data_IF_245678793310
#
_entry.id   IF_245678793310
#
_cell.length_a   1.000
_cell.length_b   1.000
_cell.length_c   1.000
_cell.angle_alpha   90.00
_cell.angle_beta   90.00
_cell.angle_gamma   90.00
#
_symmetry.space_group_name_H-M   'P 1'
#
loop_
_entity.id
_entity.type
_entity.pdbx_description
1 polymer ?
#
# COMPACT_ATOMS: atom_id res chain seq x y z
N UNK A 1 25.24 16.83 11.90
CA UNK A 1 24.38 15.92 11.29
C UNK A 1 22.88 15.64 11.35
N UNK A 2 22.42 15.76 10.68
CA UNK A 2 20.62 15.81 10.67
C UNK A 2 20.07 14.24 11.88
N UNK A 3 20.21 14.23 12.79
CA UNK A 3 19.81 13.22 13.81
C UNK A 3 18.57 12.80 13.26
N UNK A 4 17.28 13.68 13.26
CA UNK A 4 16.32 13.60 13.00
C UNK A 4 15.99 12.66 11.38
N UNK A 5 17.17 13.40 10.13
CA UNK A 5 16.66 12.66 9.40
C UNK A 5 17.05 11.08 9.12
N UNK A 6 18.86 11.02 10.14
CA UNK A 6 18.81 9.47 10.40
C UNK A 6 18.28 8.81 10.96
N UNK A 7 17.38 9.31 11.61
CA UNK A 7 16.48 8.40 12.65
C UNK A 7 14.90 8.18 11.95
N UNK A 8 14.34 9.02 11.35
CA UNK A 8 13.78 8.24 9.86
C UNK A 8 14.05 7.61 9.15
N UNK A 9 14.88 8.06 8.32
CA UNK A 9 15.93 7.04 7.59
C UNK A 9 16.34 5.56 8.10
N UNK A 10 16.74 5.60 9.38
CA UNK A 10 16.40 4.28 10.08
C UNK A 10 15.25 3.17 10.13
N UNK A 11 14.11 4.11 10.68
CA UNK A 11 12.90 3.24 10.66
C UNK A 11 12.24 3.36 9.25
N UNK A 12 12.71 3.85 8.45
CA UNK A 12 12.24 3.78 7.15
C UNK A 12 12.56 2.30 6.70
N UNK A 13 13.89 2.45 6.54
CA UNK A 13 14.46 1.29 6.45
C UNK A 13 14.00 -0.32 7.15
N UNK A 14 14.09 -0.06 8.47
CA UNK A 14 13.06 -1.62 9.40
C UNK A 14 11.99 -1.54 8.50
N UNK A 15 11.22 -0.89 8.17
CA UNK A 15 9.99 -1.23 8.17
C UNK A 15 10.11 -1.96 6.78
N UNK A 16 10.49 -1.11 5.60
CA UNK A 16 11.29 -1.84 4.67
C UNK A 16 11.64 -3.38 4.30
N UNK A 17 12.41 -3.57 5.15
CA UNK A 17 12.69 -4.48 5.50
C UNK A 17 11.87 -5.66 6.41
N UNK A 18 10.95 -5.05 7.10
CA UNK A 18 9.86 -6.14 7.90
C UNK A 18 8.32 -6.43 7.14
N UNK A 19 8.56 -5.52 5.89
CA UNK A 19 7.26 -5.60 4.67
C UNK A 19 7.47 -6.16 2.88
N UNK A 20 7.74 -7.24 2.95
CA UNK A 20 7.41 -8.04 1.92
C UNK A 20 7.01 -7.09 0.70
N UNK A 21 6.09 -6.69 1.05
CA UNK A 21 5.59 -5.90 -0.30
C UNK A 21 5.93 -4.81 -0.80
N UNK A 22 7.11 -4.29 -0.47
CA UNK A 22 8.18 -3.51 -0.51
C UNK A 22 9.87 -3.87 -0.45
N UNK A 23 9.78 -5.11 -0.60
CA UNK A 23 10.96 -5.85 -0.82
C UNK A 23 10.80 -6.90 -1.94
N UNK A 24 9.83 -7.09 -2.26
CA UNK A 24 9.55 -8.15 -3.65
C UNK A 24 10.63 -8.10 -4.57
N UNK A 25 11.05 -9.33 -5.13
CA UNK A 25 11.72 -9.43 -6.22
C UNK A 25 11.28 -9.87 -7.46
N UNK A 26 9.93 -9.61 -7.44
CA UNK A 26 8.93 -10.00 -8.89
C UNK A 26 7.76 -8.95 -9.17
N UNK A 27 7.79 -8.47 -10.44
CA UNK A 27 7.04 -7.36 -10.14
C UNK A 27 5.45 -7.94 -10.28
N UNK A 28 4.75 -6.32 -9.32
CA UNK A 28 3.67 -6.37 -9.46
C UNK A 28 2.75 -6.69 -11.02
N UNK A 29 1.55 -7.53 -11.44
CA UNK A 29 1.14 -7.88 -12.61
C UNK A 29 -0.09 -7.18 -12.90
N UNK A 30 -1.09 -6.19 -11.61
CA UNK A 30 -1.89 -5.72 -12.00
C UNK A 30 -3.24 -6.67 -12.13
N UNK A 31 -3.16 -7.35 -11.74
CA UNK A 31 -4.01 -9.03 -12.06
C UNK A 31 -4.79 -9.09 -10.83
N UNK A 32 -5.89 -9.40 -10.72
CA UNK A 32 -7.45 -9.90 -9.85
C UNK A 32 -6.43 -11.08 -8.91
N UNK A 33 -6.63 -10.99 -7.64
CA UNK A 33 -5.93 -12.10 -7.04
C UNK A 33 -7.23 -13.25 -6.83
N UNK A 34 -7.22 -14.53 -7.52
CA UNK A 34 -8.02 -15.14 -8.03
C UNK A 34 -9.08 -15.47 -6.06
N UNK A 35 -9.91 -15.73 -5.90
CA UNK A 35 -10.80 -15.86 -4.69
C UNK A 35 -10.94 -14.43 -3.69
N UNK A 36 -10.00 -13.24 -3.94
CA UNK A 36 -9.84 -12.21 -3.00
C UNK A 36 -10.86 -11.14 -4.24
N UNK A 37 -10.76 -11.10 -5.49
CA UNK A 37 -11.59 -10.50 -6.91
C UNK A 37 -10.66 -8.85 -6.69
N UNK A 38 -9.62 -8.42 -5.68
CA UNK A 38 -8.93 -7.36 -5.46
C UNK A 38 -7.23 -7.55 -6.12
N UNK A 39 -7.32 -6.90 -7.13
CA UNK A 39 -5.34 -6.33 -7.79
C UNK A 39 -4.40 -6.56 -6.80
N UNK A 40 -3.38 -7.39 -7.32
CA UNK A 40 -2.05 -7.24 -6.59
C UNK A 40 -1.55 -5.87 -6.26
N UNK A 41 -1.77 -5.16 -7.19
CA UNK A 41 -1.69 -3.59 -7.18
C UNK A 41 -2.43 -2.75 -7.54
N UNK A 42 -3.13 -1.65 -6.96
CA UNK A 42 -4.24 -0.87 -7.79
C UNK A 42 -3.94 0.76 -7.40
N UNK A 43 -4.14 1.63 -8.50
CA UNK A 43 -3.99 2.92 -8.39
C UNK A 43 -5.31 3.63 -8.50
N UNK A 44 -5.29 4.51 -7.28
CA UNK A 44 -6.55 5.25 -6.74
C UNK A 44 -6.45 6.59 -7.12
N UNK A 45 -7.64 6.94 -7.36
CA UNK A 45 -7.61 8.37 -7.72
C UNK A 45 -8.04 9.36 -6.18
N UNK A 46 -7.92 10.83 -6.15
CA UNK A 46 -8.22 11.09 -4.76
C UNK A 46 -9.66 11.13 -4.14
N UNK A 47 -10.83 10.50 -5.00
CA UNK A 47 -12.17 10.16 -4.83
C UNK A 47 -12.34 8.60 -4.26
N UNK A 48 -11.14 7.65 -4.08
CA UNK A 48 -10.89 7.39 -4.08
C UNK A 48 -11.46 5.68 -4.57
N UNK A 49 -11.70 5.73 -5.93
CA UNK A 49 -11.52 5.52 -7.02
C UNK A 49 -10.47 4.34 -8.11
N UNK A 50 -10.42 3.53 -8.28
CA UNK A 50 -9.66 2.94 -8.76
C UNK A 50 -9.20 3.50 -10.58
N UNK A 51 -8.02 4.40 -10.78
CA UNK A 51 -7.91 4.96 -11.72
C UNK A 51 -7.60 3.94 -12.97
N UNK A 52 -8.16 5.00 -14.21
CA UNK A 52 -8.03 3.68 -15.58
C UNK A 52 -7.02 4.51 -16.13
N UNK A 53 -6.94 3.89 -17.54
CA UNK A 53 -5.71 4.14 -18.52
C UNK A 53 -5.66 6.11 -19.12
N UNK A 54 -7.27 6.20 -18.86
CA UNK A 54 -7.63 7.87 -19.45
C UNK A 54 -6.64 8.41 -18.16
N UNK A 55 -6.64 8.34 -17.25
CA UNK A 55 -6.33 9.39 -15.69
C UNK A 55 -4.81 9.49 -16.11
N UNK A 56 -3.97 8.47 -16.61
CA UNK A 56 -2.95 8.72 -16.60
C UNK A 56 -2.28 9.82 -18.04
N UNK A 57 -3.15 10.13 -18.79
CA UNK A 57 -3.24 10.85 -19.83
C UNK A 57 -3.53 12.05 -19.61
N UNK A 58 -4.07 12.44 -18.55
CA UNK A 58 -4.57 13.72 -17.95
C UNK A 58 -3.52 14.87 -17.13
N UNK A 59 -3.20 15.54 -17.87
CA UNK A 59 -2.33 16.30 -17.12
C UNK A 59 -3.47 17.96 -16.11
N UNK A 60 -2.72 17.98 -15.12
CA UNK A 60 -1.99 17.51 -14.39
C UNK A 60 -2.00 16.02 -12.83
N UNK A 61 -1.75 15.30 -12.98
CA UNK A 61 -2.28 14.53 -11.56
C UNK A 61 -1.34 15.05 -10.24
N UNK A 62 -2.39 15.56 -9.47
CA UNK A 62 -2.46 16.07 -8.78
C UNK A 62 -1.53 15.61 -7.20
N UNK A 63 -2.69 14.52 -6.82
CA UNK A 63 -2.34 13.62 -5.92
C UNK A 63 -3.21 12.18 -6.40
N UNK A 64 -2.56 11.15 -5.96
CA UNK A 64 -3.22 10.03 -6.25
C UNK A 64 -2.27 8.85 -5.23
N UNK A 65 -3.02 7.46 -5.07
CA UNK A 65 -2.34 6.72 -4.14
C UNK A 65 -2.01 5.64 -5.21
N UNK A 66 -1.10 4.36 -4.27
CA UNK A 66 -0.79 3.17 -4.54
C UNK A 66 -1.48 2.05 -3.74
N UNK A 67 -2.20 1.55 -3.91
CA UNK A 67 -2.61 0.27 -2.81
C UNK A 67 -2.06 -0.85 -3.29
N UNK A 68 -1.32 -1.53 -2.70
CA UNK A 68 -0.48 -2.70 -2.17
C UNK A 68 -1.37 -4.08 -1.66
N UNK A 69 -1.78 -4.99 -2.28
CA UNK A 69 -2.26 -6.08 -1.73
C UNK A 69 -1.58 -6.81 -1.03
N UNK A 70 -1.48 -7.36 0.40
CA UNK A 70 -0.25 -8.09 1.53
C UNK A 70 -0.99 -9.52 0.75
N UNK A 71 -1.99 -9.93 0.09
CA UNK A 71 -2.06 -11.07 -0.51
C UNK A 71 -1.58 -11.75 -2.18
N UNK A 72 -1.29 -10.11 -2.84
CA UNK A 72 -0.74 -10.23 -4.07
C UNK A 72 0.66 -10.82 -3.81
N UNK A 73 1.10 -11.18 -2.38
CA UNK A 73 2.78 -11.16 -2.88
C UNK A 73 3.00 -12.74 -3.50
N UNK A 74 3.35 -12.49 -4.71
CA UNK A 74 3.81 -13.83 -5.21
C UNK A 74 4.97 -14.11 -5.20
N UNK A 75 5.55 -14.52 -3.69
CA UNK A 75 6.73 -15.09 -3.55
C UNK A 75 6.81 -16.13 -2.70
N UNK A 76 7.54 -16.87 -2.25
CA UNK A 76 7.63 -18.16 -1.29
C UNK A 76 8.88 -17.56 -0.50
N UNK A 77 8.60 -17.93 1.06
CA UNK A 77 9.86 -18.07 2.21
C UNK A 77 10.65 -19.18 1.58
N UNK A 78 11.61 -19.10 2.53
CA UNK A 78 12.80 -20.39 2.68
C UNK A 78 12.48 -21.77 2.65
N UNK A 79 11.07 -21.78 3.07
CA UNK A 79 10.20 -23.17 3.07
C UNK A 79 9.22 -23.36 2.13
N UNK A 80 9.38 -22.62 0.94
CA UNK A 80 8.29 -22.80 0.07
C UNK A 80 7.05 -22.28 0.43
N UNK A 81 6.68 -21.90 1.29
CA UNK A 81 5.03 -21.53 1.44
C UNK A 81 4.70 -20.18 0.89
N UNK A 82 3.79 -19.79 0.70
CA UNK A 82 3.04 -18.15 -0.09
C UNK A 82 3.50 -16.89 1.03
N UNK A 83 4.87 -15.98 1.00
CA UNK A 83 4.43 -15.00 1.35
C UNK A 83 2.94 -14.16 1.49
N UNK A 84 2.78 -13.74 3.10
CA UNK A 84 1.42 -12.65 2.76
C UNK A 84 1.80 -11.54 3.94
N UNK A 85 1.30 -10.53 3.48
CA UNK A 85 2.04 -9.06 4.35
C UNK A 85 0.35 -8.09 4.53
N UNK A 86 0.24 -7.00 4.96
CA UNK A 86 -0.94 -6.13 5.64
C UNK A 86 -1.21 -5.92 4.17
N UNK A 87 -1.92 -4.93 4.40
CA UNK A 87 -2.45 -3.92 3.15
C UNK A 87 -1.74 -2.96 2.84
N UNK A 88 -1.20 -2.09 1.93
CA UNK A 88 -0.79 -0.82 2.32
C UNK A 88 -1.45 0.21 0.95
N UNK A 89 -1.16 1.23 1.62
CA UNK A 89 -1.95 2.80 0.86
C UNK A 89 -0.81 3.63 0.78
N UNK A 90 -0.53 3.87 -0.18
CA UNK A 90 0.70 5.04 -0.74
C UNK A 90 0.41 6.37 -1.25
N UNK A 91 -0.07 7.09 -0.38
CA UNK A 91 -0.78 8.40 -0.97
C UNK A 91 0.37 9.62 -1.58
N UNK A 92 0.48 9.61 -2.46
CA UNK A 92 1.18 11.19 -2.88
C UNK A 92 0.03 12.22 -3.21
N UNK A 93 0.71 13.16 -2.58
CA UNK A 93 0.28 14.47 -3.31
C UNK A 93 1.65 15.29 -3.79
N UNK A 94 1.67 15.63 -5.01
CA UNK A 94 2.56 15.50 -6.24
C UNK A 94 2.52 17.39 -5.80
N UNK A 95 1.28 18.21 -5.73
CA UNK A 95 0.46 19.38 -5.52
C UNK A 95 1.97 20.35 -4.44
N UNK A 96 2.06 21.20 -4.63
CA UNK A 96 2.49 22.35 -3.46
C UNK A 96 1.12 22.87 -2.67
N UNK A 97 -0.26 22.58 -2.78
CA UNK A 97 -1.38 23.11 -1.86
C UNK A 97 -1.83 21.42 -1.83
N UNK A 98 -2.48 22.17 -0.43
CA UNK A 98 -3.31 21.17 0.32
C UNK A 98 -4.50 20.39 -0.45
N UNK A 99 -4.74 19.02 -0.31
CA UNK A 99 -5.33 17.85 -0.74
C UNK A 99 -6.07 17.36 0.00
N UNK A 100 -7.62 17.14 -0.75
CA UNK A 100 -8.55 15.83 -0.12
C UNK A 100 -8.64 14.94 -0.93
N UNK A 101 -8.26 13.55 -0.10
CA UNK A 101 -8.16 12.22 -0.65
C UNK A 101 -9.03 11.25 0.24
N UNK A 102 -9.68 10.74 -0.30
CA UNK A 102 -11.18 9.73 -0.24
C UNK A 102 -10.34 8.44 0.35
N UNK A 103 -10.18 7.84 1.14
CA UNK A 103 -9.76 6.39 1.26
C UNK A 103 -10.66 5.51 0.55
N UNK A 104 -9.64 4.80 -0.45
CA UNK A 104 -10.95 3.02 -1.03
C UNK A 104 -11.94 2.52 -0.32
N UNK A 105 -12.52 1.76 -0.48
CA UNK A 105 -13.59 1.01 0.12
C UNK A 105 -12.79 -0.28 1.13
N UNK A 106 -13.69 -0.71 1.49
CA UNK A 106 -13.93 -1.94 2.60
C UNK A 106 -12.83 -3.15 1.47
N UNK A 107 -13.24 -2.91 0.60
CA UNK A 107 -12.47 -4.34 -0.12
C UNK A 107 -10.86 -4.08 -0.42
N UNK A 108 -10.46 -3.19 0.14
CA UNK A 108 -9.09 -2.82 0.06
C UNK A 108 -7.96 -2.31 1.30
N UNK A 109 -9.22 -2.03 2.02
CA UNK A 109 -9.04 -2.57 3.69
C UNK A 109 -9.87 -1.33 4.68
N UNK A 110 -10.59 -2.32 5.72
CA UNK A 110 -11.48 -1.59 6.28
C UNK A 110 -11.03 -0.27 7.19
N UNK A 111 -10.06 -0.32 8.45
CA UNK A 111 -9.47 0.31 8.58
C UNK A 111 -7.86 0.85 8.72
N UNK A 112 -7.05 2.05 8.56
CA UNK A 112 -6.00 1.80 8.17
C UNK A 112 -5.36 2.62 9.41
N UNK A 113 -4.53 2.73 9.30
CA UNK A 113 -3.39 3.08 10.48
C UNK A 113 -2.18 3.94 9.40
N UNK A 114 -1.48 5.34 10.07
CA UNK A 114 -0.51 6.28 9.71
C UNK A 114 0.63 5.28 10.03
N UNK A 115 1.21 4.79 9.06
CA UNK A 115 2.72 4.31 9.44
C UNK A 115 3.55 5.39 9.11
N UNK A 116 4.06 5.81 7.51
CA UNK A 116 4.72 6.94 7.67
C UNK A 116 4.10 8.33 7.24
N UNK A 117 4.86 9.80 7.40
CA UNK A 117 3.90 10.84 7.14
C UNK A 117 5.54 11.24 6.74
N UNK A 118 5.40 12.28 5.73
CA UNK A 118 6.73 13.12 5.32
C UNK A 118 6.75 14.57 6.01
N UNK A 119 6.00 14.86 6.45
CA UNK A 119 5.57 15.89 6.72
C UNK A 119 5.83 15.87 8.53
N UNK A 120 5.00 14.68 8.95
CA UNK A 120 5.25 14.45 10.20
C UNK A 120 6.41 13.87 10.66
N UNK A 121 7.85 13.68 11.15
CA UNK A 121 9.17 13.57 11.26
C UNK A 121 9.37 11.94 11.77
N UNK A 122 8.32 11.94 12.45
CA UNK A 122 8.14 10.58 13.23
C UNK A 122 6.45 10.39 13.39
N UNK A 123 5.75 9.51 12.88
CA UNK A 123 4.70 9.03 12.93
C UNK A 123 4.24 7.61 13.94
N UNK A 124 4.33 7.75 14.74
CA UNK A 124 4.12 6.56 15.98
C UNK A 124 2.45 6.49 15.78
N UNK A 125 1.79 5.21 15.34
CA UNK A 125 0.74 4.99 15.03
C UNK A 125 -0.34 6.02 15.52
N UNK A 126 -0.94 6.83 14.87
CA UNK A 126 -1.20 8.18 15.05
C UNK A 126 -2.88 7.79 14.23
N UNK A 127 -3.89 8.28 14.74
CA UNK A 127 -5.45 8.39 14.35
C UNK A 127 -5.45 7.06 13.11
N UNK A 128 -6.54 6.26 13.53
CA UNK A 128 -6.97 4.96 12.88
C UNK A 128 -8.23 5.62 11.73
N UNK A 129 -8.53 5.72 10.39
CA UNK A 129 -9.29 6.35 9.98
C UNK A 129 -9.64 5.07 8.66
N UNK A 130 -11.39 5.01 8.69
CA UNK A 130 -12.05 3.88 8.30
C UNK A 130 -12.01 3.98 6.26
N UNK A 131 -12.10 2.82 6.07
CA UNK A 131 -12.42 3.40 4.60
C UNK A 131 -13.72 4.24 3.86
N UNK A 132 -13.27 4.74 3.29
CA UNK A 132 -13.93 5.49 2.53
C UNK A 132 -14.20 7.32 3.42
N UNK A 133 -13.38 7.06 4.34
CA UNK A 133 -13.03 8.13 5.19
C UNK A 133 -12.20 9.46 3.89
N UNK A 134 -12.56 10.57 4.47
CA UNK A 134 -11.91 11.78 3.55
C UNK A 134 -10.89 12.08 4.55
N UNK A 135 -9.01 12.19 4.17
CA UNK A 135 -8.18 12.88 4.68
C UNK A 135 -7.70 14.10 4.45
N UNK A 136 -6.89 14.88 4.64
CA UNK A 136 -6.47 15.93 4.47
C UNK A 136 -4.46 15.58 3.87
N UNK A 137 -4.27 16.32 3.15
CA UNK A 137 -2.76 16.35 2.58
C UNK A 137 -2.41 17.47 2.59
N UNK A 138 -0.96 17.41 3.14
CA UNK A 138 -0.71 18.72 2.76
C UNK A 138 0.48 18.79 1.93
N UNK A 139 0.91 20.11 1.28
CA UNK A 139 1.66 20.06 -0.27
C UNK A 139 2.88 19.40 -0.20
N UNK A 140 3.03 18.79 -0.80
CA UNK A 140 4.55 17.74 -1.33
C UNK A 140 4.00 16.61 -0.06
N UNK A 141 3.46 16.55 -0.01
CA UNK A 141 3.17 15.13 1.17
C UNK A 141 3.34 13.64 0.28
N UNK A 142 3.94 12.51 1.25
CA UNK A 142 3.57 11.40 1.10
C UNK A 142 3.24 11.00 2.15
N UNK A 143 2.07 9.80 2.26
CA UNK A 143 1.55 9.38 3.42
C UNK A 143 1.51 7.88 3.55
N UNK A 144 2.00 7.18 4.06
CA UNK A 144 1.71 5.13 4.40
C UNK A 144 0.63 5.16 5.29
N UNK A 145 -0.49 4.96 4.75
CA UNK A 145 -1.24 3.73 5.32
C UNK A 145 -1.11 2.00 5.53
N UNK A 146 -1.53 1.42 6.49
CA UNK A 146 -1.41 0.33 7.03
C UNK A 146 -2.90 -0.10 7.27
N UNK A 147 -3.05 -1.39 6.73
CA UNK A 147 -4.70 -2.01 6.97
C UNK A 147 -4.08 -3.33 7.99
N UNK A 148 -4.09 -4.09 8.78
CA UNK A 148 -3.86 -5.04 9.36
C UNK A 148 -4.27 -6.59 8.65
N UNK A 149 -3.76 -7.68 8.30
CA UNK A 149 -4.14 -8.51 7.12
C UNK A 149 -3.77 -9.25 8.47
N UNK A 150 -5.12 -10.08 8.82
CA UNK A 150 -5.50 -11.50 9.82
C UNK A 150 -4.46 -12.43 8.55
N UNK A 151 -4.33 -12.70 7.76
CA UNK A 151 -3.59 -13.97 7.17
C UNK A 151 -1.96 -13.53 7.23
N UNK A 152 -1.86 -12.65 7.38
CA UNK A 152 -0.30 -12.14 7.36
C UNK A 152 0.90 -13.16 8.18
N UNK A 153 1.63 -14.08 7.56
CA UNK A 153 2.15 -14.89 8.50
C UNK A 153 1.97 -16.14 8.40
N UNK A 154 0.70 -16.67 8.45
CA UNK A 154 -0.82 -17.48 8.82
C UNK A 154 -1.08 -18.41 7.71
N UNK A 155 -0.66 -18.36 6.23
CA UNK A 155 -1.49 -18.91 5.47
C UNK A 155 -1.03 -20.57 5.41
N UNK A 156 -1.40 -21.41 5.97
CA UNK A 156 -1.27 -23.07 5.68
C UNK A 156 -1.37 -23.48 4.11
N UNK A 157 0.09 -24.54 3.37
CA UNK A 157 0.57 -24.71 2.47
C UNK A 157 -1.18 -25.38 1.77
N UNK A 158 -1.78 -25.78 2.42
CA UNK A 158 -3.04 -26.14 1.12
C UNK A 158 -4.53 -25.18 1.41
N UNK A 159 -4.80 -24.94 0.28
CA UNK A 159 -6.00 -24.84 -0.48
C UNK A 159 -6.29 -23.82 -1.61
N UNK A 160 -5.51 -23.53 -2.38
CA UNK A 160 -5.63 -23.13 -3.51
C UNK A 160 -4.39 -23.85 -4.77
N UNK A 161 -5.60 -24.24 -5.31
CA UNK A 161 -5.06 -25.14 -7.10
C UNK A 161 -3.50 -24.48 -7.83
N UNK A 162 -2.98 -25.13 -8.25
CA UNK A 162 -1.81 -24.88 -9.27
C UNK A 162 -2.02 -23.79 -9.93
N UNK A 163 -1.00 -22.35 -9.64
CA UNK A 163 -1.08 -21.57 -10.76
C UNK A 163 -0.08 -22.10 -11.76
N UNK A 164 -0.36 -22.59 -12.79
CA UNK A 164 0.71 -22.76 -13.64
C UNK A 164 1.42 -21.67 -14.35
N UNK A 165 2.67 -21.72 -14.26
CA UNK A 165 3.68 -20.49 -15.16
C UNK A 165 3.52 -20.70 -16.56
N UNK A 166 2.74 -19.99 -17.21
CA UNK A 166 2.56 -19.78 -18.20
C UNK A 166 3.62 -18.70 -18.86
N UNK A 167 4.82 -18.85 -19.43
CA UNK A 167 5.73 -17.65 -20.30
C UNK A 167 4.99 -16.46 -20.47
#
# INVERSE_FOLDING_TARGET
MDQGLLDFTRDLLAFRKQHPAFSRKRWFRGQPIRGVGVEDIAWIRPDGTQMEDADWSAEPLSSFAVFLNGLGLRCLNEHGEKMTDDNFLVIFNISDQPAAFTLPDQGMGEKWETVFDTCEAITRRADQVNACDTIHLEGRQVLVLLSPNPARGKMPPESLPDVTDQG
#
